data_IF_823011604107
#
_entry.id   IF_823011604107
#
_cell.length_a   1.000
_cell.length_b   1.000
_cell.length_c   1.000
_cell.angle_alpha   90.00
_cell.angle_beta   90.00
_cell.angle_gamma   90.00
#
_symmetry.space_group_name_H-M   'P 1'
#
loop_
_entity.id
_entity.type
_entity.pdbx_description
1 polymer ?
#
# COMPACT_ATOMS: atom_id res chain seq x y z
N UNK A 1 11.07 0.18 -0.73
CA UNK A 1 9.96 -0.21 0.01
C UNK A 1 10.37 -1.54 0.54
N UNK A 2 9.35 -2.56 1.14
CA UNK A 2 9.74 -3.40 1.93
C UNK A 2 8.31 -4.73 1.60
N UNK A 3 8.86 -5.37 1.20
CA UNK A 3 7.61 -6.35 0.70
C UNK A 3 7.98 -7.62 1.80
N UNK A 4 6.86 -8.55 1.09
CA UNK A 4 7.16 -10.11 2.15
C UNK A 4 7.49 -11.17 0.96
N UNK A 5 8.04 -12.33 1.42
CA UNK A 5 9.01 -13.19 0.19
C UNK A 5 7.49 -13.81 -0.13
N UNK A 6 7.49 -14.46 -1.04
CA UNK A 6 6.10 -15.37 -1.74
C UNK A 6 5.09 -14.50 -2.01
N UNK A 7 4.85 -13.07 -1.79
CA UNK A 7 3.69 -12.37 -2.17
C UNK A 7 4.01 -11.36 -3.49
N UNK A 8 2.70 -10.92 -3.92
CA UNK A 8 2.92 -10.33 -5.04
C UNK A 8 2.34 -8.53 -5.02
N UNK A 9 2.90 -7.69 -5.96
CA UNK A 9 2.41 -6.30 -6.00
C UNK A 9 2.95 -5.66 -7.27
N UNK A 10 1.37 -4.97 -7.67
CA UNK A 10 1.55 -4.05 -9.16
C UNK A 10 2.13 -3.43 -9.08
N UNK A 11 3.29 -2.83 -9.63
CA UNK A 11 3.90 -1.43 -10.27
C UNK A 11 3.43 -1.02 -11.29
N UNK A 12 2.82 0.30 -11.21
CA UNK A 12 2.31 1.43 -12.16
C UNK A 12 3.49 1.93 -12.63
N UNK A 13 3.87 2.51 -13.65
CA UNK A 13 4.83 3.39 -14.17
C UNK A 13 3.65 4.61 -14.54
N UNK A 14 4.01 6.02 -14.27
CA UNK A 14 3.50 7.08 -14.89
C UNK A 14 4.34 7.02 -16.47
N UNK A 15 3.37 7.57 -17.39
CA UNK A 15 3.76 7.97 -18.76
C UNK A 15 3.40 9.29 -18.92
N UNK A 16 4.11 10.55 -19.68
CA UNK A 16 3.32 11.88 -20.30
C UNK A 16 2.13 11.40 -20.82
N UNK A 17 0.87 11.99 -20.66
CA UNK A 17 0.25 12.20 -21.44
C UNK A 17 0.36 12.19 -22.81
N UNK A 18 1.56 13.08 -23.32
CA UNK A 18 1.85 13.63 -24.70
C UNK A 18 2.64 12.24 -25.35
N UNK A 19 2.77 11.19 -24.70
CA UNK A 19 3.72 10.13 -25.48
C UNK A 19 2.98 9.51 -26.94
N UNK A 20 3.51 9.48 -27.39
CA UNK A 20 2.91 8.71 -28.73
C UNK A 20 3.09 7.34 -28.90
N UNK A 21 4.31 6.56 -27.86
CA UNK A 21 4.10 4.94 -27.42
C UNK A 21 4.32 5.06 -25.67
N UNK A 22 3.22 4.65 -25.04
CA UNK A 22 3.08 4.46 -23.53
C UNK A 22 3.39 3.10 -23.94
N UNK A 23 4.06 2.06 -24.43
CA UNK A 23 3.97 0.84 -23.87
C UNK A 23 5.11 0.65 -22.78
N UNK A 24 4.97 0.05 -22.19
CA UNK A 24 6.49 0.14 -21.01
C UNK A 24 6.93 -1.67 -21.26
N UNK A 25 8.66 -1.30 -20.92
CA UNK A 25 9.12 -3.00 -20.68
C UNK A 25 9.42 -3.43 -19.64
N UNK A 26 8.93 -4.17 -18.60
CA UNK A 26 9.72 -4.03 -17.51
C UNK A 26 10.70 -5.11 -17.40
N UNK A 27 11.72 -5.02 -16.13
CA UNK A 27 12.73 -5.88 -16.08
C UNK A 27 13.61 -6.10 -14.53
N UNK A 28 13.58 -7.11 -14.29
CA UNK A 28 14.43 -7.22 -12.85
C UNK A 28 15.71 -7.46 -12.83
N UNK A 29 16.51 -7.18 -11.77
CA UNK A 29 18.00 -7.03 -11.40
C UNK A 29 18.46 -8.79 -11.29
N UNK A 30 17.43 -9.14 -10.94
CA UNK A 30 17.82 -10.68 -10.50
C UNK A 30 16.57 -11.97 -10.32
N UNK A 31 16.27 -12.22 -11.29
CA UNK A 31 15.16 -13.33 -12.15
C UNK A 31 14.73 -14.85 -11.05
N UNK A 32 15.87 -14.53 -10.19
CA UNK A 32 16.27 -15.74 -9.07
C UNK A 32 15.15 -15.41 -7.66
N UNK A 33 15.34 -13.95 -7.22
CA UNK A 33 14.44 -13.22 -6.72
C UNK A 33 12.84 -12.70 -6.64
N UNK A 34 12.79 -12.23 -8.34
CA UNK A 34 11.66 -11.47 -8.69
C UNK A 34 11.86 -11.89 -9.91
N UNK A 35 10.41 -12.16 -10.60
CA UNK A 35 9.94 -12.34 -11.22
C UNK A 35 9.18 -10.96 -11.86
N UNK A 36 8.99 -10.05 -13.09
CA UNK A 36 8.40 -9.14 -13.37
C UNK A 36 7.28 -9.43 -14.71
N UNK A 37 5.72 -9.53 -14.83
CA UNK A 37 5.28 -9.46 -16.16
C UNK A 37 5.42 -8.00 -16.77
N UNK A 38 4.93 -8.33 -17.98
CA UNK A 38 4.38 -7.24 -19.34
C UNK A 38 3.41 -6.38 -18.32
N UNK A 39 2.31 -6.72 -17.61
CA UNK A 39 1.41 -5.20 -16.49
C UNK A 39 2.11 -4.76 -15.27
N UNK A 40 3.60 -5.31 -15.18
CA UNK A 40 4.23 -4.73 -14.09
C UNK A 40 4.22 -5.37 -12.73
N UNK A 41 3.22 -6.58 -12.61
CA UNK A 41 2.99 -8.10 -11.62
C UNK A 41 4.56 -8.58 -11.19
N UNK A 42 4.98 -7.84 -10.12
CA UNK A 42 6.14 -8.50 -9.48
C UNK A 42 5.55 -9.75 -8.85
N UNK A 43 5.86 -10.97 -8.69
CA UNK A 43 6.28 -11.88 -7.89
C UNK A 43 7.57 -12.78 -7.68
N UNK A 44 7.61 -11.95 -6.20
CA UNK A 44 9.01 -12.52 -5.40
C UNK A 44 9.22 -14.26 -4.90
N UNK A 45 10.47 -14.97 -4.88
CA UNK A 45 10.18 -15.94 -4.43
C UNK A 45 10.55 -15.73 -3.37
N UNK A 46 9.79 -17.16 -2.40
CA UNK A 46 9.92 -17.46 -0.97
C UNK A 46 11.31 -17.74 -0.59
N UNK A 47 12.27 -17.77 -1.33
CA UNK A 47 13.73 -18.36 -0.93
C UNK A 47 14.32 -16.91 -1.56
N UNK A 48 13.73 -15.89 -1.65
CA UNK A 48 14.52 -14.64 -1.58
C UNK A 48 14.76 -13.33 -0.35
N UNK A 49 13.88 -14.36 0.89
CA UNK A 49 13.80 -13.15 1.83
C UNK A 49 15.27 -12.97 2.35
N UNK A 50 15.32 -11.60 2.83
CA UNK A 50 16.28 -10.42 3.10
C UNK A 50 17.21 -10.27 1.80
N UNK A 51 16.68 -10.27 0.85
CA UNK A 51 17.26 -9.82 -0.48
C UNK A 51 16.97 -8.36 -0.97
N UNK A 52 17.88 -8.14 -2.09
CA UNK A 52 17.37 -6.60 -2.38
C UNK A 52 16.95 -7.70 -3.92
N UNK A 53 16.15 -6.33 -4.59
CA UNK A 53 16.03 -6.81 -5.82
C UNK A 53 15.25 -5.39 -6.53
N UNK A 54 16.13 -4.95 -7.57
CA UNK A 54 15.48 -3.62 -8.43
C UNK A 54 14.45 -3.88 -9.46
N UNK A 55 13.12 -3.62 -9.51
CA UNK A 55 12.52 -3.15 -10.75
C UNK A 55 12.62 -2.38 -11.55
N UNK A 56 13.01 -2.50 -13.25
CA UNK A 56 12.98 -1.57 -14.00
C UNK A 56 11.53 -1.30 -14.95
N UNK A 57 11.35 -0.16 -14.83
CA UNK A 57 10.21 0.14 -16.13
C UNK A 57 11.07 0.99 -17.41
N UNK A 58 11.09 0.38 -18.55
CA UNK A 58 11.81 1.07 -19.82
C UNK A 58 10.55 1.44 -20.52
N UNK A 59 11.05 3.02 -20.84
CA UNK A 59 9.86 3.31 -22.35
C UNK A 59 10.70 2.64 -23.30
N UNK A 60 9.76 2.14 -23.89
CA UNK A 60 9.72 1.92 -25.50
C UNK A 60 9.33 2.53 -26.71
N UNK A 61 9.37 4.00 -26.82
CA UNK A 61 9.61 4.63 -27.67
C UNK A 61 10.65 5.24 -28.13
N UNK A 62 12.24 4.73 -27.83
CA UNK A 62 13.37 5.31 -28.52
C UNK A 62 14.60 6.40 -27.47
N UNK A 63 13.61 6.87 -26.43
CA UNK A 63 13.54 7.91 -25.74
C UNK A 63 15.06 7.65 -24.66
N UNK A 64 15.34 6.55 -24.57
CA UNK A 64 15.80 6.09 -23.58
C UNK A 64 15.45 5.54 -21.58
N UNK A 65 14.12 6.71 -21.96
CA UNK A 65 13.77 7.01 -20.31
C UNK A 65 13.74 5.29 -19.30
N UNK A 66 13.77 5.76 -18.12
CA UNK A 66 13.55 4.56 -18.05
C UNK A 66 13.10 5.05 -15.83
N UNK A 67 12.26 4.17 -15.56
CA UNK A 67 11.92 4.62 -13.97
C UNK A 67 12.68 3.10 -12.89
N UNK A 68 13.35 3.55 -11.79
CA UNK A 68 13.94 1.82 -11.02
C UNK A 68 13.06 1.96 -10.01
N UNK A 69 12.37 0.89 -9.46
CA UNK A 69 11.90 0.46 -7.85
C UNK A 69 12.81 -0.44 -7.14
N UNK A 70 13.11 -0.09 -5.93
CA UNK A 70 14.29 -0.71 -5.15
C UNK A 70 13.20 -1.45 -4.32
N UNK A 71 13.25 -2.47 -4.23
CA UNK A 71 12.21 -3.63 -3.09
C UNK A 71 13.20 -4.40 -2.12
N UNK A 72 12.95 -4.36 -0.86
CA UNK A 72 14.01 -5.34 -0.02
C UNK A 72 13.06 -6.52 0.36
N UNK A 73 13.02 -7.38 -0.01
CA UNK A 73 12.41 -8.56 0.44
C UNK A 73 12.34 -9.08 1.96
N UNK A 74 10.99 -9.42 2.78
CA UNK A 74 11.12 -9.28 3.85
C UNK A 74 11.40 -10.53 4.16
N UNK A 75 11.36 -10.77 5.61
CA UNK A 75 11.37 -12.64 6.05
C UNK A 75 9.97 -12.41 6.43
N UNK A 76 9.37 -12.19 7.13
CA UNK A 76 8.52 -12.06 7.62
C UNK A 76 7.31 -11.03 7.11
N UNK A 77 5.64 -11.62 7.41
CA UNK A 77 4.82 -10.73 6.66
C UNK A 77 3.44 -10.56 7.97
N UNK A 78 2.70 -9.67 7.76
CA UNK A 78 1.57 -9.54 8.68
C UNK A 78 0.69 -10.57 8.45
N UNK A 79 0.09 -11.37 10.02
CA UNK A 79 -0.92 -12.14 9.48
C UNK A 79 -2.30 -11.50 10.01
N UNK A 80 -2.60 -10.60 10.80
CA UNK A 80 -3.91 -9.86 10.78
C UNK A 80 -3.41 -8.73 11.40
N UNK A 81 -4.67 -7.64 11.62
CA UNK A 81 -4.63 -6.18 11.76
C UNK A 81 -6.01 -6.24 12.51
N UNK A 82 -5.77 -5.69 13.64
CA UNK A 82 -7.35 -5.33 14.89
C UNK A 82 -7.51 -3.45 14.67
N UNK A 83 -8.16 -2.78 14.48
CA UNK A 83 -8.51 -1.84 14.77
C UNK A 83 -9.04 -1.72 16.15
N UNK A 84 -9.13 -0.62 16.53
CA UNK A 84 -9.28 -0.62 18.19
C UNK A 84 -9.54 1.73 18.20
N UNK A 85 -10.40 1.98 19.09
CA UNK A 85 -10.69 3.21 19.38
C UNK A 85 -12.13 3.36 19.06
N UNK A 86 -12.50 4.76 19.56
CA UNK A 86 -13.63 5.13 19.68
C UNK A 86 -14.49 5.10 17.70
N UNK A 87 -15.80 4.68 17.97
CA UNK A 87 -16.66 4.98 16.91
C UNK A 87 -17.26 5.62 16.35
N UNK A 88 -17.37 6.66 17.60
CA UNK A 88 -17.86 7.66 17.07
C UNK A 88 -17.33 8.95 17.49
N UNK A 89 -17.68 10.26 16.37
CA UNK A 89 -16.89 11.43 16.51
C UNK A 89 -17.75 12.55 16.24
N UNK A 90 -17.83 13.83 16.88
CA UNK A 90 -18.64 15.24 16.74
C UNK A 90 -18.07 15.74 15.20
N UNK A 91 -18.96 16.20 14.34
CA UNK A 91 -18.34 16.81 13.66
C UNK A 91 -17.47 17.92 13.98
N UNK A 92 -16.30 18.25 12.95
CA UNK A 92 -15.56 19.08 13.41
C UNK A 92 -14.44 18.71 13.96
N UNK A 93 -14.35 17.41 14.65
CA UNK A 93 -13.51 17.24 16.11
C UNK A 93 -12.30 16.03 15.07
N UNK A 94 -12.10 15.47 15.82
CA UNK A 94 -11.08 14.43 15.93
C UNK A 94 -10.98 13.25 17.26
N UNK A 95 -10.84 12.24 16.28
CA UNK A 95 -10.55 10.75 17.03
C UNK A 95 -9.07 10.25 16.93
N UNK A 96 -8.72 9.13 17.43
CA UNK A 96 -7.28 8.72 17.23
C UNK A 96 -8.06 6.83 17.36
N UNK A 97 -7.84 6.02 16.33
CA UNK A 97 -7.95 4.59 16.19
C UNK A 97 -6.15 4.18 16.45
N UNK A 98 -6.14 2.83 16.90
CA UNK A 98 -5.03 1.97 17.34
C UNK A 98 -5.27 0.94 16.30
N UNK A 99 -4.29 0.41 15.57
CA UNK A 99 -4.10 -0.77 15.03
C UNK A 99 -3.30 -1.77 15.52
N UNK A 100 -3.50 -2.65 16.15
CA UNK A 100 -2.96 -4.07 16.38
C UNK A 100 -2.44 -4.97 15.58
N UNK A 101 -1.46 -4.99 15.03
CA UNK A 101 -0.69 -5.95 13.93
C UNK A 101 -0.08 -7.16 14.82
N UNK A 102 -0.75 -8.42 14.25
CA UNK A 102 0.10 -9.55 14.49
C UNK A 102 0.70 -9.88 13.37
N UNK A 103 2.03 -10.30 12.99
CA UNK A 103 3.18 -10.52 12.22
C UNK A 103 3.85 -11.37 12.56
N UNK A 104 5.20 -12.06 11.79
CA UNK A 104 5.67 -13.15 11.98
C UNK A 104 7.55 -12.44 12.00
N UNK A 105 8.38 -12.85 12.62
CA UNK A 105 9.34 -12.71 12.70
C UNK A 105 10.39 -11.21 11.73
N UNK A 106 10.48 -10.55 11.50
CA UNK A 106 10.98 -9.76 10.28
C UNK A 106 10.67 -9.31 9.20
N UNK A 107 8.49 -9.03 9.59
CA UNK A 107 7.80 -8.43 8.52
C UNK A 107 8.19 -7.08 8.69
N UNK A 108 7.60 -6.40 7.62
CA UNK A 108 7.29 -5.05 8.04
C UNK A 108 5.80 -4.18 8.39
N UNK A 109 5.94 -4.21 9.29
CA UNK A 109 4.16 -3.79 10.04
C UNK A 109 3.97 -2.81 9.55
N UNK A 110 3.95 -1.68 8.79
CA UNK A 110 3.52 -0.61 8.48
C UNK A 110 2.60 -0.33 7.56
N UNK A 111 1.63 0.22 7.57
CA UNK A 111 -0.21 0.54 7.61
C UNK A 111 -0.15 1.84 6.69
N UNK A 112 -1.12 1.70 5.18
CA UNK A 112 -1.61 2.60 4.65
C UNK A 112 -2.84 2.72 5.52
N UNK A 113 -3.86 4.42 5.55
CA UNK A 113 -4.60 4.49 6.20
C UNK A 113 -5.77 4.64 5.02
N UNK A 114 -6.94 4.89 5.19
CA UNK A 114 -7.51 5.04 3.98
C UNK A 114 -9.15 5.57 4.72
N UNK A 115 -9.72 6.68 4.54
CA UNK A 115 -11.12 6.70 4.52
C UNK A 115 -12.27 6.55 3.01
N UNK A 116 -13.10 5.93 3.36
CA UNK A 116 -14.08 5.66 2.13
C UNK A 116 -15.13 6.67 1.64
N UNK A 117 -14.46 8.20 2.01
CA UNK A 117 -15.48 9.14 1.76
C UNK A 117 -14.42 10.26 2.55
N UNK A 118 -13.60 11.30 1.71
CA UNK A 118 -12.34 12.45 2.68
C UNK A 118 -13.43 13.38 2.58
N UNK A 119 -14.76 13.54 1.70
CA UNK A 119 -15.45 14.64 2.06
C UNK A 119 -15.71 14.60 3.07
N UNK A 120 -16.29 13.83 3.86
CA UNK A 120 -16.82 13.57 5.81
C UNK A 120 -15.80 13.22 6.61
N UNK A 121 -14.45 12.58 5.96
CA UNK A 121 -13.70 12.31 6.96
C UNK A 121 -12.37 12.19 6.69
N UNK A 122 -11.14 12.46 7.14
CA UNK A 122 -9.95 12.23 6.59
C UNK A 122 -9.24 11.25 7.64
N UNK A 123 -8.52 10.47 7.21
CA UNK A 123 -7.41 9.99 8.04
C UNK A 123 -5.82 9.86 7.78
N UNK A 124 -5.05 10.24 9.11
CA UNK A 124 -3.77 10.32 8.66
C UNK A 124 -3.20 8.91 8.74
N UNK A 125 -1.46 9.10 8.56
CA UNK A 125 -0.75 7.78 8.29
C UNK A 125 -0.81 6.98 10.27
N UNK A 126 -0.91 7.78 11.42
CA UNK A 126 -0.95 7.53 12.08
C UNK A 126 -2.10 6.83 13.18
N UNK A 127 -3.63 6.99 12.12
CA UNK A 127 -4.44 6.61 12.30
C UNK A 127 -5.46 7.89 13.20
N UNK A 128 -5.22 9.20 13.16
CA UNK A 128 -5.70 9.96 13.82
C UNK A 128 -7.37 10.38 12.42
N UNK A 129 -7.95 10.30 12.92
CA UNK A 129 -9.60 10.87 11.89
C UNK A 129 -9.97 11.93 12.30
N UNK A 130 -9.80 13.17 11.21
CA UNK A 130 -10.86 14.30 11.34
C UNK A 130 -11.94 14.37 10.68
N UNK A 131 -13.12 14.42 11.67
CA UNK A 131 -14.20 14.13 11.18
C UNK A 131 -14.53 15.78 10.52
N UNK A 132 -15.38 16.14 9.29
CA UNK A 132 -15.57 17.15 8.71
C UNK A 132 -17.01 17.55 8.89
N UNK A 133 -17.05 19.05 8.85
CA UNK A 133 -18.63 19.62 9.30
C UNK A 133 -19.40 18.69 8.55
N UNK A 134 -19.07 19.20 6.95
CA UNK A 134 -20.17 18.07 5.88
C UNK A 134 -19.80 16.90 6.01
N UNK A 135 -19.80 16.02 7.19
CA UNK A 135 -19.95 14.56 7.82
C UNK A 135 -20.92 14.32 8.53
N UNK A 136 -21.86 15.75 9.20
CA UNK A 136 -22.68 15.37 10.46
C UNK A 136 -23.47 14.60 10.27
N UNK A 137 -24.22 13.44 10.84
CA UNK A 137 -25.17 12.35 10.56
C UNK A 137 -24.68 11.28 9.28
N UNK A 138 -23.39 11.24 9.16
CA UNK A 138 -23.37 10.58 8.24
C UNK A 138 -22.13 9.39 8.72
N UNK A 139 -21.96 8.08 7.90
CA UNK A 139 -20.68 7.22 8.26
C UNK A 139 -19.61 7.22 7.56
N UNK A 140 -18.47 6.95 7.80
CA UNK A 140 -17.46 6.43 7.22
C UNK A 140 -16.89 5.29 7.42
N UNK A 141 -15.81 4.65 6.43
CA UNK A 141 -15.14 3.46 6.33
C UNK A 141 -13.77 3.77 6.64
N UNK A 142 -13.19 4.03 7.95
CA UNK A 142 -11.88 3.85 7.91
C UNK A 142 -11.15 2.47 7.93
N UNK A 143 -10.51 2.52 6.71
CA UNK A 143 -9.46 0.85 6.33
C UNK A 143 -7.84 1.32 6.85
N UNK A 144 -7.06 0.35 8.06
CA UNK A 144 -6.06 -0.24 7.89
C UNK A 144 -5.30 -1.11 7.15
N UNK A 145 -4.42 -0.81 5.95
CA UNK A 145 -4.09 -1.47 5.04
C UNK A 145 -2.85 -2.40 4.94
N UNK A 146 -2.09 -3.32 5.21
CA UNK A 146 -0.93 -3.85 5.19
C UNK A 146 0.01 -3.63 4.06
N UNK A 147 1.23 -2.67 4.01
CA UNK A 147 1.93 -2.45 3.48
C UNK A 147 3.12 -3.66 3.01
N UNK A 148 2.76 -5.05 3.37
CA UNK A 148 3.95 -6.02 3.33
C UNK A 148 3.71 -6.37 1.79
N UNK A 149 2.30 -6.41 1.19
CA UNK A 149 2.60 -7.05 0.40
C UNK A 149 0.80 -8.27 0.79
N UNK A 150 0.94 -8.80 1.88
CA UNK A 150 0.12 -9.69 2.34
C UNK A 150 -1.28 -9.60 1.98
N UNK A 151 -1.49 -8.30 1.78
CA UNK A 151 -3.12 -8.24 1.42
C UNK A 151 -4.24 -8.20 2.67
N UNK A 152 -3.48 -8.38 3.98
CA UNK A 152 -3.96 -8.13 5.41
C UNK A 152 -4.59 -6.42 5.11
N UNK A 153 -5.85 -6.06 5.84
CA UNK A 153 -6.42 -5.20 6.09
C UNK A 153 -7.65 -5.26 7.41
N UNK A 154 -7.76 -4.42 8.04
CA UNK A 154 -9.03 -4.35 9.12
C UNK A 154 -10.05 -2.95 8.74
N UNK A 155 -10.81 -3.03 8.43
CA UNK A 155 -11.65 -1.69 8.64
C UNK A 155 -12.64 -1.54 9.79
N UNK A 156 -13.19 -0.27 10.26
CA UNK A 156 -13.91 -0.13 10.75
C UNK A 156 -15.14 1.43 10.47
N UNK A 157 -16.22 1.30 10.72
CA UNK A 157 -17.12 2.09 10.68
C UNK A 157 -17.36 3.74 11.61
N UNK A 158 -16.71 4.39 11.60
CA UNK A 158 -16.79 5.83 12.16
C UNK A 158 -18.53 6.52 12.07
N UNK A 159 -19.14 6.89 12.63
CA UNK A 159 -20.32 7.54 13.27
C UNK A 159 -20.06 8.92 13.34
N UNK A 160 -20.57 9.99 12.55
CA UNK A 160 -20.14 11.81 12.47
C UNK A 160 -21.44 11.97 13.36
N UNK A 161 -21.51 12.47 14.52
CA UNK A 161 -22.35 13.18 15.18
C UNK A 161 -22.57 14.66 15.22
#
# INVERSE_FOLDING_TARGET
NKLSAGKKVKLTANISNNASNKTIKWTTSNKKYATVDKNGVVKFNKKAAGKTVTITAYATDGSGKKATFKIKIMKGTIKKIKITGKKTVKAGKTLSLKAKVTASKGANKKLKWTSSNTKYATVSGSGKVKALKAGKKKSVKITAMATDGSGKKATVTIKIK
#
